data_IF_393854709775
#
_entry.id   IF_393854709775
#
_cell.length_a   1.000
_cell.length_b   1.000
_cell.length_c   1.000
_cell.angle_alpha   90.00
_cell.angle_beta   90.00
_cell.angle_gamma   90.00
#
_symmetry.space_group_name_H-M   'P 1'
#
loop_
_entity.id
_entity.type
_entity.pdbx_description
1 polymer ?
#
# COMPACT_ATOMS: atom_id res chain seq x y z
N UNK A 1 -0.25 -4.67 -23.37
CA UNK A 1 -1.49 -5.01 -22.83
C UNK A 1 -2.14 -4.24 -23.36
N UNK A 2 -3.74 -4.94 -23.36
CA UNK A 2 -4.53 -4.50 -23.49
C UNK A 2 -5.16 -3.20 -22.95
N UNK A 3 -5.75 -2.29 -23.79
CA UNK A 3 -5.83 -0.95 -23.02
C UNK A 3 -7.63 -1.07 -22.22
N UNK A 4 -7.02 -1.14 -20.94
CA UNK A 4 -7.94 -0.88 -19.69
C UNK A 4 -8.93 -0.10 -19.88
N UNK A 5 -8.83 1.39 -20.31
CA UNK A 5 -9.95 2.33 -20.50
C UNK A 5 -9.55 3.20 -19.48
N UNK A 6 -11.38 3.51 -18.94
CA UNK A 6 -11.71 4.83 -17.63
C UNK A 6 -12.28 3.34 -16.77
N UNK A 7 -11.55 2.96 -15.35
CA UNK A 7 -12.11 2.49 -14.62
C UNK A 7 -12.17 3.25 -13.20
N UNK A 8 -12.59 2.78 -11.86
CA UNK A 8 -13.11 3.72 -10.37
C UNK A 8 -12.77 2.58 -10.04
N UNK A 9 -12.03 3.35 -8.81
CA UNK A 9 -12.01 2.65 -7.71
C UNK A 9 -13.49 1.80 -6.19
N UNK A 10 -13.33 0.50 -6.75
CA UNK A 10 -14.41 0.14 -5.89
C UNK A 10 -14.36 -0.25 -4.57
N UNK A 11 -15.23 0.33 -3.62
CA UNK A 11 -15.35 -0.13 -2.23
C UNK A 11 -16.80 -0.20 -1.75
N UNK A 12 -17.22 -1.21 -0.89
CA UNK A 12 -18.28 -1.47 -0.34
C UNK A 12 -19.52 -0.60 -0.70
N UNK A 13 -19.34 0.25 -0.03
CA UNK A 13 -20.27 1.73 -0.12
C UNK A 13 -20.68 2.23 -1.25
N UNK A 14 -19.93 2.27 -2.47
CA UNK A 14 -20.44 2.25 -3.75
C UNK A 14 -20.64 1.15 -4.82
N UNK A 15 -20.58 -0.10 -4.36
CA UNK A 15 -20.75 -1.14 -5.00
C UNK A 15 -22.05 -1.54 -6.17
N UNK A 16 -22.94 -0.87 -5.59
CA UNK A 16 -24.29 -1.06 -6.90
C UNK A 16 -24.11 0.22 -7.57
N UNK A 17 -23.67 1.69 -7.07
CA UNK A 17 -23.66 2.42 -8.10
C UNK A 17 -22.41 2.12 -9.26
N UNK A 18 -21.22 1.72 -8.50
CA UNK A 18 -20.00 1.19 -9.91
C UNK A 18 -20.72 -0.18 -10.25
N UNK A 19 -21.07 -1.20 -10.52
CA UNK A 19 -21.75 -1.77 -10.96
C UNK A 19 -23.10 -1.41 -11.96
N UNK A 20 -23.59 -0.57 -11.39
CA UNK A 20 -24.96 -0.09 -12.62
C UNK A 20 -24.14 0.78 -14.10
N UNK A 21 -23.01 1.75 -13.32
CA UNK A 21 -22.30 2.23 -14.13
C UNK A 21 -21.98 2.43 -15.41
N UNK A 22 -22.27 3.15 -16.58
CA UNK A 22 -22.11 2.46 -18.07
C UNK A 22 -20.96 3.12 -18.45
N UNK A 23 -20.49 2.24 -19.40
CA UNK A 23 -18.39 2.88 -19.66
C UNK A 23 -17.48 2.31 -18.94
N UNK A 24 -17.71 1.34 -17.64
CA UNK A 24 -16.91 1.29 -16.66
C UNK A 24 -16.31 -0.06 -16.93
N UNK A 25 -14.89 0.07 -17.37
CA UNK A 25 -14.31 -1.14 -18.23
C UNK A 25 -13.35 -1.90 -17.60
N UNK A 26 -12.70 -1.41 -16.46
CA UNK A 26 -12.37 -2.02 -15.12
C UNK A 26 -12.58 -1.25 -13.78
N UNK A 27 -12.16 -1.87 -12.77
CA UNK A 27 -12.47 -1.71 -11.21
C UNK A 27 -11.22 -2.08 -10.49
N UNK A 28 -10.52 -1.25 -9.59
CA UNK A 28 -9.48 -1.32 -8.39
C UNK A 28 -10.35 -1.43 -7.34
N UNK A 29 -9.47 -2.67 -6.52
CA UNK A 29 -10.22 -2.78 -5.47
C UNK A 29 -8.76 -3.18 -4.44
N UNK A 30 -8.82 -2.13 -3.10
CA UNK A 30 -7.83 -2.53 -1.97
C UNK A 30 -7.59 -3.97 -1.59
N UNK A 31 -6.75 -4.68 -1.91
CA UNK A 31 -6.35 -6.28 -1.65
C UNK A 31 -6.85 -6.81 -0.48
N UNK A 32 -6.06 -5.93 0.68
CA UNK A 32 -6.15 -6.68 1.97
C UNK A 32 -7.92 -6.20 2.57
N UNK A 33 -9.19 -5.27 1.94
CA UNK A 33 -9.78 -5.77 1.91
C UNK A 33 -10.80 -6.72 1.59
N UNK A 34 -10.39 -7.77 0.54
CA UNK A 34 -11.04 -9.11 -0.07
C UNK A 34 -10.46 -10.20 0.58
N UNK A 35 -11.62 -11.13 0.89
CA UNK A 35 -10.81 -12.34 1.35
C UNK A 35 -11.05 -13.36 0.23
N UNK A 36 -10.41 -13.71 -0.75
CA UNK A 36 -10.15 -14.82 -1.28
C UNK A 36 -11.44 -15.99 -1.27
N UNK A 37 -11.76 -16.25 -0.23
CA UNK A 37 -12.43 -17.26 -0.12
C UNK A 37 -14.35 -16.80 0.61
N UNK A 38 -14.26 -15.48 0.34
CA UNK A 38 -15.75 -14.77 0.59
C UNK A 38 -15.65 -13.40 -0.69
N UNK A 39 -15.37 -13.60 -1.82
CA UNK A 39 -15.38 -12.54 -2.76
C UNK A 39 -16.76 -11.98 -2.88
N UNK A 40 -16.79 -10.26 -2.67
CA UNK A 40 -18.03 -9.41 -2.60
C UNK A 40 -18.82 -10.13 -3.71
N UNK A 41 -19.99 -10.51 -4.19
CA UNK A 41 -21.00 -10.30 -4.73
C UNK A 41 -20.99 -9.77 -6.29
N UNK A 42 -20.81 -8.58 -5.85
CA UNK A 42 -20.89 -7.26 -6.89
C UNK A 42 -20.00 -7.66 -7.83
N UNK A 43 -18.60 -7.76 -7.38
CA UNK A 43 -17.44 -8.12 -8.02
C UNK A 43 -17.33 -9.17 -8.71
N UNK A 44 -17.92 -10.19 -8.35
CA UNK A 44 -18.78 -11.43 -9.33
C UNK A 44 -19.27 -11.11 -10.24
N UNK A 45 -20.47 -10.34 -10.37
CA UNK A 45 -20.99 -10.04 -11.15
C UNK A 45 -21.00 -8.90 -12.04
N UNK A 46 -19.69 -7.64 -11.87
CA UNK A 46 -18.56 -7.22 -12.30
C UNK A 46 -17.91 -7.84 -13.67
N UNK A 47 -17.30 -9.25 -13.34
CA UNK A 47 -16.42 -9.83 -13.71
C UNK A 47 -17.08 -10.65 -14.45
N UNK A 48 -18.84 -11.36 -14.18
CA UNK A 48 -19.19 -12.09 -14.98
C UNK A 48 -19.69 -11.27 -16.57
N UNK A 49 -20.00 -9.61 -15.94
CA UNK A 49 -19.75 -8.82 -17.45
C UNK A 49 -18.71 -8.68 -18.34
N UNK A 50 -17.50 -9.03 -18.33
CA UNK A 50 -15.95 -8.78 -18.41
C UNK A 50 -15.60 -7.57 -18.07
N UNK A 51 -16.12 -7.45 -16.64
CA UNK A 51 -15.23 -6.19 -15.84
C UNK A 51 -13.75 -6.23 -15.41
N UNK A 52 -12.57 -6.14 -15.87
CA UNK A 52 -11.37 -6.05 -15.20
C UNK A 52 -11.35 -5.61 -13.76
N UNK A 53 -10.64 -7.05 -12.94
CA UNK A 53 -11.00 -6.72 -11.47
C UNK A 53 -9.48 -6.52 -10.95
N UNK A 54 -8.96 -5.51 -10.46
CA UNK A 54 -7.16 -5.24 -10.29
C UNK A 54 -7.16 -5.36 -8.54
N UNK A 55 -6.39 -6.07 -8.08
CA UNK A 55 -6.53 -5.87 -6.61
C UNK A 55 -4.99 -4.78 -6.43
N UNK A 56 -5.37 -3.53 -5.53
CA UNK A 56 -4.09 -2.84 -5.25
C UNK A 56 -3.56 -2.74 -3.74
N UNK A 57 -2.48 -2.93 -2.97
CA UNK A 57 -2.23 -3.71 -1.87
C UNK A 57 -1.27 -2.28 -1.35
N UNK A 58 -2.07 -2.27 0.10
CA UNK A 58 -1.26 -1.00 0.97
C UNK A 58 -0.58 -1.35 1.99
N UNK A 59 0.02 -2.69 2.11
CA UNK A 59 0.72 -3.26 2.88
C UNK A 59 2.06 -4.38 3.01
N UNK A 60 2.18 -4.41 1.30
CA UNK A 60 4.12 -5.16 1.10
C UNK A 60 5.08 -4.02 1.89
N UNK A 61 4.86 -2.82 1.46
CA UNK A 61 6.13 -1.96 1.89
C UNK A 61 7.76 -2.28 1.80
N UNK A 62 7.37 -2.13 -0.05
CA UNK A 62 8.62 -3.37 -1.04
C UNK A 62 9.90 -2.19 -0.59
N UNK A 63 9.36 -0.74 -0.22
CA UNK A 63 10.87 0.21 0.27
C UNK A 63 11.45 -0.16 1.50
N UNK A 64 11.02 -1.20 2.31
CA UNK A 64 11.53 -1.29 3.47
C UNK A 64 12.54 -2.23 3.43
N UNK A 65 13.77 -1.50 4.37
CA UNK A 65 14.66 -2.75 4.43
C UNK A 65 14.53 -4.08 5.07
N UNK A 66 13.36 -4.68 5.35
CA UNK A 66 13.24 -6.00 5.40
C UNK A 66 12.88 -6.56 4.19
N UNK A 67 13.68 -7.92 3.92
CA UNK A 67 12.39 -8.98 2.98
C UNK A 67 10.71 -8.83 3.12
N UNK A 68 10.16 -8.71 1.87
CA UNK A 68 9.14 -8.54 1.48
C UNK A 68 8.22 -9.71 2.67
N UNK A 69 7.12 -9.62 3.78
CA UNK A 69 6.30 -10.79 4.80
C UNK A 69 6.15 -11.91 3.13
N UNK A 70 6.61 -13.13 3.39
CA UNK A 70 6.08 -14.19 2.73
C UNK A 70 4.94 -14.88 2.93
N UNK A 71 4.07 -14.45 4.22
CA UNK A 71 2.63 -14.76 4.19
C UNK A 71 1.54 -13.21 3.95
N UNK A 72 1.93 -12.35 3.42
CA UNK A 72 1.47 -11.46 2.92
C UNK A 72 1.69 -11.35 1.35
N UNK A 73 2.62 -11.84 0.91
CA UNK A 73 2.93 -12.14 -0.91
C UNK A 73 2.12 -13.16 -0.87
N UNK A 74 1.95 -13.96 -0.22
CA UNK A 74 1.20 -15.34 -0.51
C UNK A 74 -0.34 -15.04 -0.50
N UNK A 75 -0.49 -13.87 0.32
CA UNK A 75 -2.38 -13.65 0.18
C UNK A 75 -2.55 -12.38 -0.64
N UNK A 76 -1.32 -11.96 -0.95
CA UNK A 76 -1.75 -11.13 -2.11
C UNK A 76 -1.90 -11.82 -3.73
N UNK A 77 -1.18 -12.73 -3.79
CA UNK A 77 -1.35 -13.94 -4.92
C UNK A 77 -2.62 -14.41 -4.64
N UNK A 78 -3.12 -14.90 -4.05
CA UNK A 78 -4.44 -15.89 -3.44
C UNK A 78 -5.54 -14.94 -4.24
N UNK A 79 -5.55 -13.57 -3.49
CA UNK A 79 -6.01 -12.66 -4.07
C UNK A 79 -6.04 -12.28 -5.56
N UNK A 80 -5.22 -12.08 -6.24
CA UNK A 80 -5.18 -11.86 -7.81
C UNK A 80 -5.55 -12.83 -8.28
N UNK A 81 -5.47 -14.19 -7.61
CA UNK A 81 -5.92 -15.74 -8.04
C UNK A 81 -7.48 -15.46 -7.96
N UNK A 82 -8.04 -15.31 -7.12
CA UNK A 82 -9.75 -15.92 -7.00
C UNK A 82 -10.34 -14.59 -7.86
N UNK A 83 -9.71 -12.92 -7.71
CA UNK A 83 -10.13 -11.94 -9.17
C UNK A 83 -9.82 -12.51 -9.93
N UNK A 84 -9.63 -13.27 -10.69
CA UNK A 84 -8.54 -13.64 -11.83
C UNK A 84 -8.12 -12.31 -12.54
N UNK A 85 -7.09 -11.51 -12.04
CA UNK A 85 -6.75 -10.47 -11.78
C UNK A 85 -5.75 -10.71 -13.06
N UNK A 86 -5.22 -9.63 -14.20
CA UNK A 86 -4.19 -9.34 -15.14
C UNK A 86 -3.16 -9.08 -14.32
N UNK A 87 -3.20 -8.47 -13.30
CA UNK A 87 -2.20 -7.37 -12.58
C UNK A 87 -2.06 -7.98 -10.80
N UNK A 88 -1.24 -7.22 -10.39
CA UNK A 88 -1.54 -6.70 -8.97
C UNK A 88 -0.64 -5.34 -9.00
N UNK A 89 -1.41 -4.67 -8.02
CA UNK A 89 -0.26 -2.96 -7.48
C UNK A 89 0.46 -3.05 -6.54
N UNK A 90 1.13 -2.54 -6.02
CA UNK A 90 1.51 -1.39 -4.62
C UNK A 90 2.58 -0.74 -4.93
N UNK A 91 2.94 -0.40 -3.57
CA UNK A 91 3.66 1.02 -3.64
C UNK A 91 5.08 1.04 -3.13
N UNK A 92 5.45 2.26 -4.09
CA UNK A 92 7.01 2.39 -3.58
C UNK A 92 7.40 3.14 -2.17
N UNK A 93 6.78 2.15 -1.37
CA UNK A 93 6.97 3.06 0.21
C UNK A 93 7.64 1.90 0.94
N UNK A 94 7.88 2.38 2.31
CA UNK A 94 8.11 1.49 3.39
C UNK A 94 6.71 2.09 4.18
N UNK A 95 6.49 1.08 4.85
CA UNK A 95 5.38 0.89 6.12
C UNK A 95 5.76 0.28 7.52
N UNK A 96 6.98 -0.54 7.76
CA UNK A 96 7.53 -0.56 9.04
C UNK A 96 9.52 -0.58 8.94
N UNK A 97 9.63 -0.44 9.91
CA UNK A 97 10.89 -1.13 10.32
C UNK A 97 11.21 -0.96 11.92
N UNK A 98 12.55 -1.39 12.04
CA UNK A 98 13.36 -2.10 13.21
C UNK A 98 13.34 -3.63 13.10
N UNK A 99 13.38 -4.19 14.19
CA UNK A 99 13.60 -5.58 14.51
C UNK A 99 14.98 -5.89 14.52
N UNK A 100 14.57 -7.35 14.30
CA UNK A 100 16.36 -8.35 14.13
C UNK A 100 17.33 -7.39 13.22
N UNK A 101 17.16 -7.07 12.24
CA UNK A 101 18.12 -6.50 11.11
C UNK A 101 18.57 -5.08 12.19
N UNK A 102 18.10 -4.41 12.70
CA UNK A 102 18.34 -3.12 13.30
C UNK A 102 18.69 -3.54 15.08
N UNK A 103 18.49 -4.40 15.70
CA UNK A 103 18.23 -4.84 16.93
C UNK A 103 17.73 -4.03 17.51
N UNK A 104 16.62 -2.91 17.30
CA UNK A 104 15.35 -2.31 17.44
C UNK A 104 13.90 -2.72 17.69
N UNK A 105 13.44 -1.89 18.64
CA UNK A 105 11.95 -2.41 18.33
C UNK A 105 11.61 -2.55 17.49
N UNK A 106 10.51 -3.63 16.79
CA UNK A 106 9.24 -3.25 15.33
C UNK A 106 8.56 -2.26 15.59
N UNK A 107 8.51 -1.38 14.37
CA UNK A 107 7.49 -0.36 14.18
C UNK A 107 6.89 -0.57 13.13
N UNK A 108 5.33 0.07 13.05
CA UNK A 108 4.70 0.14 12.47
C UNK A 108 3.81 1.97 12.03
N UNK A 109 4.13 2.46 10.47
CA UNK A 109 3.39 3.63 10.50
C UNK A 109 1.83 3.26 10.40
N UNK A 110 1.08 2.02 9.89
CA UNK A 110 0.08 2.27 9.45
C UNK A 110 -0.80 2.95 7.89
N UNK A 111 0.30 3.55 7.66
CA UNK A 111 0.46 4.42 6.18
C UNK A 111 1.66 3.83 5.72
N UNK A 112 1.99 4.60 4.11
CA UNK A 112 3.09 4.66 3.37
C UNK A 112 3.81 5.41 3.65
N UNK A 113 4.88 5.11 3.91
CA UNK A 113 6.58 6.41 3.97
C UNK A 113 6.96 6.75 2.99
N UNK A 114 7.73 7.62 2.47
CA UNK A 114 8.57 7.87 1.25
C UNK A 114 9.84 6.89 1.42
N UNK A 115 10.35 6.50 0.47
CA UNK A 115 11.61 5.68 0.44
C UNK A 115 12.51 7.18 0.08
N UNK A 116 14.13 7.05 0.21
CA UNK A 116 15.27 8.08 0.29
C UNK A 116 15.24 7.33 -1.29
N UNK A 117 15.55 8.10 -1.95
CA UNK A 117 15.70 8.25 -3.18
C UNK A 117 17.49 7.99 -3.49
N UNK A 118 17.97 7.40 -3.16
CA UNK A 118 19.23 7.03 -3.08
C UNK A 118 19.44 5.19 -3.79
N UNK A 119 21.21 5.47 -4.41
CA UNK A 119 21.18 4.01 -4.93
C UNK A 119 21.43 2.82 -4.33
N UNK A 120 21.55 3.02 -2.73
CA UNK A 120 21.88 1.84 -1.85
C UNK A 120 19.99 1.64 -1.30
N UNK A 121 19.03 2.37 -1.07
CA UNK A 121 17.76 2.14 -1.42
C UNK A 121 17.17 1.84 -2.41
N UNK A 122 17.45 1.90 -3.69
CA UNK A 122 17.13 1.49 -5.32
C UNK A 122 17.25 0.08 -4.73
N UNK A 123 19.00 -0.21 -4.71
CA UNK A 123 19.58 -1.64 -4.69
C UNK A 123 17.97 -2.77 -3.64
N UNK A 124 18.11 -2.39 -2.25
CA UNK A 124 17.16 -3.03 -1.62
C UNK A 124 15.91 -3.17 -2.68
N UNK A 125 15.64 -1.87 -2.83
CA UNK A 125 14.32 -2.12 -3.45
C UNK A 125 13.57 -2.78 -4.28
N UNK A 126 15.00 -2.89 -5.85
CA UNK A 126 15.33 -3.72 -6.93
C UNK A 126 14.93 -5.22 -5.95
N UNK A 127 15.69 -5.49 -4.91
CA UNK A 127 16.07 -6.97 -4.51
C UNK A 127 14.51 -7.11 -3.98
N UNK A 128 14.04 -6.39 -3.13
CA UNK A 128 12.54 -6.84 -2.63
C UNK A 128 11.24 -6.65 -3.82
N UNK A 129 11.89 -6.21 -4.83
CA UNK A 129 10.75 -6.33 -5.90
C UNK A 129 10.71 -7.53 -6.78
N UNK A 130 12.28 -8.56 -6.98
CA UNK A 130 12.37 -9.57 -7.38
C UNK A 130 11.76 -10.40 -6.85
N UNK A 131 12.06 -10.75 -5.25
CA UNK A 131 10.95 -10.98 -4.34
C UNK A 131 9.57 -11.41 -4.54
N UNK A 132 9.20 -10.03 -4.97
CA UNK A 132 7.97 -10.10 -5.42
C UNK A 132 7.37 -10.69 -6.09
N UNK A 133 7.35 -10.36 -7.39
CA UNK A 133 7.35 -10.98 -8.95
C UNK A 133 7.55 -12.56 -8.74
N UNK A 134 8.88 -12.81 -7.92
CA UNK A 134 8.85 -14.54 -7.87
C UNK A 134 7.55 -15.20 -7.28
N UNK A 135 7.15 -14.14 -6.61
CA UNK A 135 5.87 -14.97 -5.49
C UNK A 135 4.50 -14.90 -5.72
N UNK A 136 4.39 -13.95 -7.15
CA UNK A 136 3.36 -12.97 -7.86
C UNK A 136 2.58 -14.33 -8.67
N UNK A 137 1.76 -14.53 -9.22
CA UNK A 137 1.01 -15.57 -10.22
C UNK A 137 0.98 -14.46 -11.62
N UNK A 138 1.10 -13.17 -11.44
CA UNK A 138 1.09 -11.99 -12.20
C UNK A 138 2.22 -10.95 -12.29
N UNK A 139 2.05 -10.14 -13.07
CA UNK A 139 2.53 -8.98 -13.05
C UNK A 139 2.21 -8.32 -12.01
N UNK A 140 3.52 -7.47 -11.54
CA UNK A 140 3.58 -6.41 -10.27
C UNK A 140 3.50 -4.96 -11.05
N UNK A 141 2.25 -4.09 -10.54
CA UNK A 141 3.15 -2.30 -10.99
C UNK A 141 3.31 -1.69 -9.50
N UNK A 142 4.02 -0.83 -9.43
CA UNK A 142 4.27 0.07 -8.53
C UNK A 142 4.25 1.28 -8.75
N UNK A 143 3.32 1.75 -7.40
CA UNK A 143 3.19 3.60 -7.26
C UNK A 143 3.95 4.16 -6.44
N UNK A 144 3.91 5.48 -7.19
CA UNK A 144 4.95 6.77 -6.66
C UNK A 144 3.47 7.29 -5.53
N UNK A 145 4.26 7.69 -4.43
CA UNK A 145 3.84 8.10 -3.98
C UNK A 145 3.51 9.77 -3.30
N UNK A 146 2.64 10.50 -2.53
CA UNK A 146 2.73 11.67 -1.90
C UNK A 146 3.47 11.60 -0.73
N UNK A 147 4.28 12.59 -1.00
CA UNK A 147 5.25 12.41 0.49
C UNK A 147 5.20 13.86 1.39
N UNK A 148 4.76 13.69 2.21
CA UNK A 148 4.86 15.00 3.04
C UNK A 148 6.84 15.69 3.84
N UNK A 149 7.29 14.57 3.82
CA UNK A 149 8.81 14.79 4.00
C UNK A 149 10.41 14.89 3.16
N UNK A 150 11.12 15.29 2.55
CA UNK A 150 12.29 14.63 2.15
C UNK A 150 13.23 13.63 3.03
N UNK A 151 14.00 12.63 2.53
CA UNK A 151 14.81 11.82 2.79
C UNK A 151 16.22 13.27 2.79
N UNK A 152 16.82 13.10 3.49
CA UNK A 152 18.11 14.00 3.50
C UNK A 152 19.39 13.47 2.37
N UNK A 153 20.05 13.72 1.24
CA UNK A 153 20.88 13.39 0.23
C UNK A 153 20.26 12.26 -0.51
N UNK A 154 19.51 12.75 -1.13
CA UNK A 154 18.54 12.07 -2.59
C UNK A 154 19.59 12.67 -3.01
N UNK A 155 20.18 11.45 -4.39
CA UNK A 155 20.87 10.97 -5.23
C UNK A 155 20.21 11.46 -6.91
N UNK A 156 19.02 10.97 -6.85
CA UNK A 156 18.41 10.67 -7.60
C UNK A 156 16.87 11.63 -7.75
N UNK A 157 16.32 12.14 -8.96
CA UNK A 157 15.09 12.55 -9.39
C UNK A 157 14.00 11.34 -9.28
N UNK A 158 13.29 11.78 -9.41
CA UNK A 158 11.77 10.51 -9.41
C UNK A 158 11.75 10.10 -10.25
N UNK A 159 12.17 10.69 -11.43
CA UNK A 159 12.46 9.89 -12.88
C UNK A 159 13.13 9.36 -13.16
N UNK A 160 14.57 9.47 -12.70
CA UNK A 160 15.39 8.89 -12.80
C UNK A 160 15.12 7.67 -11.76
N UNK A 161 14.62 7.90 -10.24
CA UNK A 161 14.38 6.30 -9.63
C UNK A 161 13.21 5.57 -9.97
N UNK A 162 12.79 6.42 -10.86
CA UNK A 162 11.34 4.87 -11.60
C UNK A 162 11.89 4.38 -12.76
N UNK A 163 12.94 5.03 -13.62
CA UNK A 163 13.57 4.58 -14.90
C UNK A 163 14.17 3.81 -14.26
N UNK A 164 15.70 3.65 -13.62
CA UNK A 164 16.20 2.45 -12.78
C UNK A 164 15.27 1.45 -12.39
N UNK A 165 14.68 1.71 -11.51
CA UNK A 165 13.87 0.45 -10.93
C UNK A 165 13.37 -0.27 -11.80
N UNK A 166 12.49 0.28 -13.46
CA UNK A 166 11.65 0.02 -14.50
C UNK A 166 13.06 -1.13 -14.86
N UNK A 167 14.26 -0.62 -15.37
CA UNK A 167 15.23 -1.29 -16.47
C UNK A 167 16.00 -2.43 -15.55
N UNK A 168 16.18 -2.13 -14.10
CA UNK A 168 16.45 -3.29 -13.39
C UNK A 168 15.35 -4.40 -13.02
N UNK A 169 14.57 -4.61 -13.07
CA UNK A 169 13.83 -5.15 -12.74
C UNK A 169 12.36 -5.64 -13.79
N UNK A 170 11.81 -5.09 -14.95
CA UNK A 170 11.35 -4.83 -15.65
C UNK A 170 9.70 -4.66 -14.95
N UNK A 171 9.19 -4.25 -13.66
CA UNK A 171 8.62 -4.18 -13.17
C UNK A 171 7.57 -3.03 -14.17
N UNK A 172 6.25 -3.07 -13.39
CA UNK A 172 5.32 -2.19 -14.58
C UNK A 172 5.45 -0.96 -13.13
N UNK A 173 4.85 0.51 -13.94
CA UNK A 173 4.41 1.61 -13.15
C UNK A 173 2.93 1.80 -13.11
N UNK A 174 2.61 2.27 -11.90
CA UNK A 174 1.35 2.76 -11.54
C UNK A 174 1.86 4.27 -11.44
N UNK A 175 0.95 4.97 -12.27
CA UNK A 175 1.53 6.63 -11.71
C UNK A 175 0.46 7.38 -11.28
N UNK A 176 0.47 7.80 -9.82
CA UNK A 176 -0.43 8.38 -9.51
C UNK A 176 -0.05 10.32 -9.61
N UNK A 177 -0.85 10.75 -10.83
CA UNK A 177 -0.90 12.16 -11.08
C UNK A 177 -1.59 13.40 -9.83
N UNK A 178 -2.50 12.54 -8.79
CA UNK A 178 -2.33 13.63 -7.57
C UNK A 178 -1.10 13.19 -6.76
N UNK A 179 -0.60 12.52 -6.84
CA UNK A 179 0.52 12.60 -5.74
C UNK A 179 1.65 13.43 -6.19
N UNK A 180 1.61 12.94 -7.87
CA UNK A 180 2.67 14.76 -8.57
C UNK A 180 1.85 15.94 -8.23
N UNK A 181 0.94 15.79 -8.18
CA UNK A 181 0.25 17.28 -7.58
C UNK A 181 0.42 18.12 -6.28
N UNK A 182 0.16 16.97 -5.43
CA UNK A 182 0.69 16.79 -4.14
C UNK A 182 2.30 17.16 -3.53
N UNK A 183 3.21 16.75 -4.24
CA UNK A 183 4.61 16.58 -4.49
C UNK A 183 4.90 17.78 -4.94
N UNK A 184 4.08 18.96 -6.07
CA UNK A 184 4.32 20.55 -6.11
C UNK A 184 4.46 21.08 -5.06
N UNK A 185 2.93 20.86 -4.84
CA UNK A 185 2.62 21.63 -3.58
C UNK A 185 3.41 21.69 -2.64
N UNK A 186 3.85 20.35 -1.63
CA UNK A 186 4.52 20.62 -0.92
C UNK A 186 5.60 20.36 -0.73
N UNK A 187 6.13 19.89 -1.86
CA UNK A 187 7.63 19.86 -1.87
C UNK A 187 8.18 20.85 -2.75
N UNK A 188 7.54 21.51 -4.00
CA UNK A 188 7.89 22.45 -5.17
C UNK A 188 8.17 21.36 -6.04
N UNK A 189 8.54 20.43 -6.02
CA UNK A 189 8.73 19.37 -7.29
C UNK A 189 8.25 19.83 -8.60
N UNK A 190 8.60 19.74 -9.91
CA UNK A 190 7.88 20.20 -11.10
C UNK A 190 7.18 18.93 -11.10
N UNK A 191 5.79 18.94 -11.74
CA UNK A 191 5.03 17.56 -12.38
C UNK A 191 5.44 17.55 -13.67
N UNK A 192 5.84 18.14 -14.46
CA UNK A 192 6.47 18.66 -15.73
C UNK A 192 7.59 17.77 -16.07
N UNK A 193 8.94 18.43 -15.28
CA UNK A 193 10.15 17.64 -15.07
C UNK A 193 10.04 15.89 -14.41
N UNK A 194 9.27 16.27 -13.71
CA UNK A 194 8.97 14.40 -12.98
C UNK A 194 7.56 13.73 -14.31
N UNK A 195 6.81 13.90 -14.75
CA UNK A 195 6.76 13.33 -16.31
C UNK A 195 7.85 13.42 -17.27
N UNK A 196 8.78 14.15 -17.26
CA UNK A 196 9.45 13.77 -18.12
C UNK A 196 10.78 13.09 -18.13
N UNK A 197 11.22 12.87 -16.98
CA UNK A 197 11.95 11.48 -16.66
C UNK A 197 11.02 10.31 -16.05
N UNK A 198 9.90 10.29 -17.18
CA UNK A 198 8.98 8.77 -16.76
C UNK A 198 9.75 7.45 -17.73
N UNK A 199 9.59 6.69 -17.50
CA UNK A 199 9.80 5.31 -18.28
C UNK A 199 7.88 5.62 -19.09
N UNK A 200 7.54 5.86 -19.69
CA UNK A 200 5.95 5.70 -19.98
C UNK A 200 5.44 4.17 -20.70
N UNK A 201 6.96 3.78 -21.27
CA UNK A 201 6.18 2.39 -21.61
C UNK A 201 5.85 1.19 -20.56
N UNK A 202 6.69 1.67 -19.51
CA UNK A 202 6.65 0.60 -18.61
C UNK A 202 4.87 1.29 -17.51
N UNK A 203 4.31 1.83 -17.90
CA UNK A 203 2.67 2.44 -17.42
C UNK A 203 1.74 1.18 -17.35
N UNK A 204 1.47 0.39 -16.70
CA UNK A 204 0.11 -0.39 -16.36
C UNK A 204 -0.93 0.89 -16.24
N UNK A 205 -1.13 1.56 -15.69
CA UNK A 205 -2.49 2.40 -15.70
C UNK A 205 -1.98 3.66 -14.72
N UNK A 206 -3.00 4.80 -14.81
CA UNK A 206 -3.14 5.87 -14.19
C UNK A 206 -3.85 6.21 -12.74
N UNK A 207 -3.64 6.69 -12.09
CA UNK A 207 -4.55 6.91 -10.47
C UNK A 207 -4.64 8.91 -11.18
N UNK A 208 -5.46 9.04 -10.64
CA UNK A 208 -6.55 10.45 -10.15
C UNK A 208 -7.07 10.20 -8.64
N UNK A 209 -6.68 11.35 -8.05
CA UNK A 209 -7.58 11.44 -7.18
C UNK A 209 -8.08 13.18 -6.93
N UNK A 210 -8.97 13.51 -6.00
CA UNK A 210 -8.94 14.42 -5.26
C UNK A 210 -8.43 14.98 -3.85
N UNK A 211 -7.90 16.39 -3.71
CA UNK A 211 -7.53 16.41 -2.27
C UNK A 211 -8.30 18.20 -2.11
N UNK A 212 -7.92 18.40 -1.06
CA UNK A 212 -7.94 19.51 -0.68
C UNK A 212 -6.47 20.66 -0.18
N UNK A 213 -6.72 21.73 0.26
CA UNK A 213 -5.13 22.59 0.96
C UNK A 213 -6.00 23.12 1.89
N UNK A 214 -5.04 22.72 3.25
CA UNK A 214 -5.00 23.41 4.27
C UNK A 214 -3.60 23.93 4.94
N UNK A 215 -3.73 25.39 5.21
CA UNK A 215 -2.37 25.98 6.20
C UNK A 215 -1.54 25.46 5.58
N UNK A 216 -1.55 25.68 4.17
CA UNK A 216 -0.28 25.70 3.57
C UNK A 216 0.18 24.62 2.87
N UNK A 217 -0.43 23.13 3.15
CA UNK A 217 -0.31 21.88 2.85
C UNK A 217 -1.39 21.52 2.18
N UNK A 218 -0.71 20.20 1.13
CA UNK A 218 -1.94 19.48 0.46
C UNK A 218 -2.12 18.50 0.95
N UNK A 219 -3.26 18.15 1.34
CA UNK A 219 -3.58 16.49 1.30
C UNK A 219 -4.20 16.40 0.37
N UNK A 220 -3.49 14.75 -0.16
CA UNK A 220 -4.41 14.05 -1.12
C UNK A 220 -5.21 12.84 0.26
N UNK A 221 -6.74 13.39 -0.24
CA UNK A 221 -7.61 12.71 0.74
C UNK A 221 -8.48 11.97 -0.04
N UNK A 222 -8.54 11.51 -1.41
CA UNK A 222 -9.35 10.86 -1.68
C UNK A 222 -10.49 10.76 -1.50
N UNK A 223 -11.38 12.25 -1.09
CA UNK A 223 -12.79 12.30 -0.86
C UNK A 223 -13.03 13.68 -1.15
N UNK A 224 -12.30 14.04 -1.96
CA UNK A 224 -12.47 15.27 -2.39
C UNK A 224 -12.79 15.46 -4.12
N UNK A 225 -13.65 16.19 -5.05
CA UNK A 225 -13.45 16.16 -6.33
C UNK A 225 -12.48 16.39 -6.82
N UNK A 226 -12.11 15.81 -8.40
CA UNK A 226 -10.49 15.77 -8.95
C UNK A 226 -10.66 17.30 -9.12
N UNK A 227 -9.25 18.35 -9.09
CA UNK A 227 -9.45 19.70 -9.37
C UNK A 227 -8.15 19.76 -10.36
N UNK A 228 -8.50 20.96 -11.22
CA UNK A 228 -8.28 20.87 -12.57
C UNK A 228 -6.60 21.16 -12.42
N UNK A 229 -5.77 21.20 -11.81
CA UNK A 229 -4.07 20.98 -11.38
C UNK A 229 -4.18 19.59 -12.06
N UNK A 230 -4.21 18.97 -11.21
CA UNK A 230 -4.65 17.66 -11.20
C UNK A 230 -4.81 16.73 -12.61
N UNK A 231 -6.20 17.31 -13.66
CA UNK A 231 -6.39 16.75 -14.96
C UNK A 231 -5.20 17.59 -15.77
N UNK A 232 -4.69 18.59 -15.24
CA UNK A 232 -4.12 19.10 -16.48
C UNK A 232 -2.72 18.79 -16.25
N UNK A 233 -2.10 18.05 -15.11
CA UNK A 233 -0.62 16.61 -15.17
C UNK A 233 -1.77 15.57 -15.85
N UNK A 234 -2.11 15.43 -15.79
CA UNK A 234 -2.78 14.05 -16.72
C UNK A 234 -3.38 14.17 -18.06
N UNK A 235 -3.66 15.02 -18.38
CA UNK A 235 -3.15 15.93 -19.90
C UNK A 235 -2.09 15.85 -20.23
N UNK A 236 -0.58 16.86 -19.43
CA UNK A 236 0.48 16.40 -19.75
C UNK A 236 1.36 15.43 -20.04
N UNK A 237 0.91 14.21 -19.36
CA UNK A 237 1.27 12.50 -19.42
C UNK A 237 0.44 12.15 -20.79
N UNK A 238 -0.69 12.30 -20.94
CA UNK A 238 -1.25 11.59 -21.96
C UNK A 238 -1.06 12.39 -23.42
N UNK A 239 -0.47 13.77 -23.06
CA UNK A 239 0.28 14.37 -24.60
C UNK A 239 1.62 13.71 -25.00
N UNK A 240 1.98 12.82 -24.09
CA UNK A 240 3.26 12.06 -24.10
C UNK A 240 3.33 10.78 -24.68
N UNK A 241 1.94 9.90 -24.05
CA UNK A 241 2.07 8.70 -24.01
C UNK A 241 0.24 8.47 -24.18
N UNK A 242 -0.28 7.49 -24.62
CA UNK A 242 -2.23 7.28 -24.32
C UNK A 242 -1.83 6.47 -23.03
N UNK A 243 -1.55 6.76 -22.10
CA UNK A 243 -2.17 5.82 -21.08
C UNK A 243 -3.04 4.85 -21.09
N UNK A 244 -2.58 3.41 -20.81
CA UNK A 244 -3.42 1.78 -21.01
C UNK A 244 -4.72 2.16 -20.52
N UNK A 245 -4.42 2.66 -19.22
CA UNK A 245 -6.18 2.69 -18.13
C UNK A 245 -5.73 4.10 -17.57
N UNK A 246 -7.43 4.59 -17.00
CA UNK A 246 -7.23 6.10 -15.94
C UNK A 246 -8.41 5.47 -14.51
N UNK A 247 -7.37 5.49 -13.54
CA UNK A 247 -8.87 5.14 -12.63
C UNK A 247 -9.28 6.48 -11.95
N UNK A 248 -10.68 6.53 -11.19
CA UNK A 248 -11.03 7.63 -10.55
C UNK A 248 -10.54 7.14 -8.93
N UNK A 249 -9.89 7.79 -8.23
CA UNK A 249 -9.59 6.92 -6.69
C UNK A 249 -10.67 7.78 -5.74
N UNK A 250 -11.34 7.21 -5.51
CA UNK A 250 -12.53 7.70 -4.46
C UNK A 250 -13.03 6.62 -2.96
N UNK A 251 -12.26 6.85 -1.82
CA UNK A 251 -12.32 6.35 -0.46
C UNK A 251 -13.52 6.64 -0.27
N UNK A 252 -13.56 7.80 0.62
CA UNK A 252 -14.59 8.31 1.54
C UNK A 252 -15.60 9.71 1.10
N UNK A 253 -16.45 9.99 1.01
CA UNK A 253 -17.03 10.90 1.03
C UNK A 253 -17.77 10.88 -0.27
N UNK A 254 -18.62 9.64 -0.31
CA UNK A 254 -18.85 9.09 -1.77
C UNK A 254 -19.94 10.24 -1.93
N UNK A 255 -20.13 10.88 -3.18
CA UNK A 255 -21.20 11.51 -3.77
C UNK A 255 -22.61 10.72 -4.51
N UNK A 256 -23.49 11.63 -5.29
CA UNK A 256 -24.30 10.84 -5.82
C UNK A 256 -23.57 10.46 -7.13
N UNK A 257 -24.18 9.61 -7.77
CA UNK A 257 -23.16 8.50 -8.65
C UNK A 257 -23.04 9.15 -9.96
N UNK A 258 -24.13 10.22 -10.64
CA UNK A 258 -24.21 11.71 -11.05
C UNK A 258 -22.98 12.37 -11.48
N UNK A 259 -22.25 11.97 -10.50
CA UNK A 259 -21.01 13.31 -10.06
C UNK A 259 -19.92 12.80 -10.22
N UNK A 260 -20.00 11.15 -9.63
CA UNK A 260 -18.60 10.71 -10.49
C UNK A 260 -18.65 10.33 -11.75
N UNK A 261 -19.83 9.71 -12.40
CA UNK A 261 -19.99 9.72 -14.11
C UNK A 261 -19.48 11.28 -14.42
N UNK A 262 -19.87 12.29 -13.67
CA UNK A 262 -19.52 13.49 -14.35
C UNK A 262 -17.66 13.97 -14.45
N UNK A 263 -17.29 13.48 -13.14
CA UNK A 263 -15.66 13.25 -12.91
C UNK A 263 -15.04 12.10 -13.49
N UNK A 264 -15.94 11.28 -14.32
CA UNK A 264 -14.90 10.01 -15.31
C UNK A 264 -15.26 10.99 -16.33
N UNK A 265 -15.93 11.63 -16.91
CA UNK A 265 -16.25 12.33 -18.34
C UNK A 265 -14.44 13.63 -18.02
N UNK A 266 -15.11 14.04 -17.14
CA UNK A 266 -13.68 14.94 -17.14
C UNK A 266 -12.05 14.28 -16.85
N UNK A 267 -11.96 12.95 -16.65
CA UNK A 267 -10.60 12.34 -16.76
C UNK A 267 -10.72 11.93 -18.32
N UNK A 268 -11.92 11.68 -18.73
CA UNK A 268 -12.35 11.36 -20.57
C UNK A 268 -11.68 12.52 -21.45
N UNK A 269 -12.27 13.30 -21.03
CA UNK A 269 -11.29 14.87 -21.60
C UNK A 269 -10.12 15.11 -21.60
N UNK A 270 -10.11 14.95 -20.50
CA UNK A 270 -8.13 15.51 -20.37
C UNK A 270 -7.61 14.72 -20.81
N UNK A 271 -7.43 13.02 -21.15
CA UNK A 271 -6.87 12.25 -21.84
C UNK A 271 -6.97 12.62 -23.28
N UNK A 272 -8.50 12.37 -23.64
CA UNK A 272 -8.38 13.29 -25.31
C UNK A 272 -7.64 14.68 -26.07
N UNK A 273 -7.85 15.39 -24.73
CA UNK A 273 -6.79 16.65 -25.23
C UNK A 273 -5.39 16.53 -24.93
N UNK A 274 -5.10 15.87 -24.13
CA UNK A 274 -2.99 15.34 -24.13
C UNK A 274 -3.42 14.75 -25.34
N UNK A 275 -3.79 13.42 -26.13
CA UNK A 275 -3.46 12.73 -27.03
C UNK A 275 -3.41 13.84 -28.20
N UNK A 276 -4.53 14.61 -28.39
CA UNK A 276 -5.05 15.74 -29.73
C UNK A 276 -3.48 16.58 -29.88
N UNK A 277 -2.58 16.52 -28.14
CA UNK A 277 -1.34 17.33 -28.44
C UNK A 277 -0.16 16.63 -28.85
N UNK A 278 -0.41 15.45 -28.65
CA UNK A 278 0.68 14.40 -29.17
C UNK A 278 1.61 14.80 -30.43
N UNK A 279 2.83 14.89 -30.68
CA UNK A 279 3.28 14.86 -31.78
C UNK A 279 3.09 13.72 -32.77
N UNK A 280 1.99 14.50 -34.14
CA UNK A 280 1.82 13.55 -34.77
C UNK A 280 3.46 12.91 -35.44
N UNK A 281 3.73 11.72 -34.96
CA UNK A 281 5.03 11.11 -35.80
C UNK A 281 4.05 10.55 -37.32
N UNK A 282 4.78 11.17 -38.33
CA UNK A 282 4.23 11.24 -39.94
C UNK A 282 4.91 9.81 -39.58
N UNK A 283 3.47 9.19 -40.55
CA UNK A 283 3.78 7.51 -40.78
C UNK A 283 4.83 6.89 -41.41
N UNK A 284 5.72 6.15 -40.61
CA UNK A 284 6.55 5.30 -40.86
C UNK A 284 6.28 4.08 -39.86
N UNK A 285 6.24 2.87 -40.55
CA UNK A 285 5.71 1.40 -40.51
C UNK A 285 6.62 1.00 -39.05
N UNK A 286 5.64 0.64 -38.04
CA UNK A 286 6.10 0.40 -36.87
C UNK A 286 5.70 -0.98 -36.59
N UNK A 287 5.60 -2.12 -38.19
CA UNK A 287 5.21 -3.42 -38.15
C UNK A 287 6.84 -4.55 -38.21
N UNK A 288 7.89 -3.69 -37.44
CA UNK A 288 8.58 -4.57 -36.85
C UNK A 288 9.08 -4.59 -35.13
N UNK A 289 8.44 -4.70 -34.36
CA UNK A 289 8.93 -4.82 -33.29
C UNK A 289 8.20 -6.11 -32.08
N UNK A 290 8.11 -7.02 -32.75
CA UNK A 290 7.28 -8.50 -32.24
C UNK A 290 8.39 -9.14 -31.97
N UNK A 291 8.22 -9.46 -30.76
CA UNK A 291 9.73 -10.25 -30.38
C UNK A 291 10.28 -10.15 -29.36
N UNK A 292 9.25 -10.06 -27.89
CA UNK A 292 10.14 -10.67 -26.59
C UNK A 292 9.97 -12.08 -27.12
N UNK A 293 10.82 -12.91 -26.25
CA UNK A 293 10.53 -14.39 -26.23
C UNK A 293 9.70 -15.00 -24.89
N UNK A 294 8.94 -16.13 -25.09
CA UNK A 294 8.21 -16.34 -23.97
C UNK A 294 9.07 -17.32 -23.06
N UNK A 295 8.89 -17.40 -22.08
CA UNK A 295 10.14 -18.11 -21.26
C UNK A 295 9.79 -19.09 -21.08
N UNK A 296 10.23 -20.36 -21.02
CA UNK A 296 9.64 -22.03 -21.55
C UNK A 296 9.26 -22.33 -19.94
N UNK A 297 8.21 -23.00 -20.22
CA UNK A 297 7.53 -23.83 -19.21
C UNK A 297 8.13 -25.55 -19.26
N UNK A 298 8.72 -25.53 -18.58
CA UNK A 298 9.05 -27.26 -18.67
C UNK A 298 7.87 -27.99 -17.86
N UNK A 299 7.47 -28.68 -18.34
CA UNK A 299 6.73 -29.95 -18.47
C UNK A 299 7.39 -31.09 -17.73
N UNK A 300 7.14 -31.66 -16.71
CA UNK A 300 7.72 -32.41 -16.14
C UNK A 300 7.65 -33.95 -16.47
N UNK A 301 8.59 -34.77 -16.92
CA UNK A 301 8.19 -36.26 -17.72
C UNK A 301 8.59 -37.19 -16.52
N UNK A 302 8.15 -38.05 -16.19
CA UNK A 302 8.75 -38.84 -14.99
C UNK A 302 9.77 -40.10 -15.54
N UNK A 303 10.47 -40.47 -14.89
CA UNK A 303 9.63 -42.15 -15.13
C UNK A 303 10.30 -42.88 -13.92
N UNK A 304 9.67 -44.44 -13.77
CA UNK A 304 9.62 -45.42 -12.88
C UNK A 304 11.04 -46.17 -12.53
N UNK A 305 10.71 -46.38 -11.22
CA UNK A 305 11.52 -47.48 -10.75
C UNK A 305 12.54 -48.13 -11.61
N UNK A 306 13.56 -48.72 -10.51
CA UNK A 306 14.12 -49.92 -10.09
C UNK A 306 15.14 -50.11 -9.46
N UNK A 307 15.02 -50.75 -8.31
CA UNK A 307 16.10 -51.52 -7.32
C UNK A 307 17.38 -51.52 -7.10
N UNK A 308 17.82 -51.19 -5.92
CA UNK A 308 19.04 -51.92 -5.43
C UNK A 308 19.82 -51.41 -3.93
N UNK A 309 19.71 -52.22 -3.31
CA UNK A 309 19.52 -52.44 -1.73
C UNK A 309 21.05 -51.85 -1.37
N UNK A 310 21.53 -51.14 0.18
CA UNK A 310 22.73 -51.75 0.91
C UNK A 310 22.60 -50.80 1.69
N UNK A 311 22.61 -50.52 3.04
CA UNK A 311 23.54 -50.95 4.23
C UNK A 311 23.69 -49.21 4.68
N UNK A 312 23.14 -49.26 5.29
CA UNK A 312 23.83 -48.76 7.16
C UNK A 312 24.63 -46.60 7.08
N UNK A 313 23.96 -46.40 8.57
CA UNK A 313 24.67 -45.94 9.81
C UNK A 313 26.58 -44.47 9.18
N UNK A 314 25.76 -44.04 10.07
CA UNK A 314 26.66 -42.66 10.96
C UNK A 314 27.51 -41.83 10.81
N UNK A 315 27.32 -40.87 11.52
CA UNK A 315 28.53 -40.30 12.20
C UNK A 315 29.28 -38.77 11.50
N UNK A 316 29.14 -37.69 12.08
CA UNK A 316 30.37 -36.85 12.60
C UNK A 316 30.91 -35.97 11.78
N UNK A 317 30.66 -34.90 12.34
CA UNK A 317 31.17 -33.57 12.11
C UNK A 317 32.28 -33.95 11.53
N UNK A 318 33.12 -32.40 10.42
CA UNK A 318 34.44 -31.74 10.95
C UNK A 318 34.40 -30.61 9.62
N UNK A 319 34.89 -29.88 10.29
CA UNK A 319 34.88 -27.89 9.68
C UNK A 319 36.49 -28.30 9.26
N UNK A 320 36.90 -27.68 8.35
CA UNK A 320 38.13 -27.48 7.46
C UNK A 320 37.94 -26.81 6.24
N UNK A 321 39.02 -25.52 6.05
CA UNK A 321 39.77 -24.83 6.51
C UNK A 321 40.16 -23.55 5.08
N UNK A 322 40.06 -22.64 5.60
CA UNK A 322 40.39 -21.80 4.53
C UNK A 322 41.83 -21.60 4.22
N UNK A 323 42.04 -21.15 3.06
CA UNK A 323 43.58 -21.44 1.89
C UNK A 323 43.04 -19.98 1.28
N UNK A 324 44.28 -18.89 1.85
CA UNK A 324 44.43 -17.60 1.14
C UNK A 324 45.11 -17.85 -0.79
N UNK A 325 44.24 -16.61 -1.16
CA UNK A 325 44.92 -16.12 -2.13
C UNK A 325 45.71 -15.27 -2.34
N UNK A 326 47.22 -15.11 -2.66
CA UNK A 326 48.00 -14.17 -2.69
C UNK A 326 47.41 -12.98 -4.03
N UNK A 327 48.21 -11.94 -3.65
CA UNK A 327 47.32 -11.14 -4.40
C UNK A 327 48.19 -10.11 -6.11
N UNK A 328 47.69 -9.38 -6.40
CA UNK A 328 47.99 -8.63 -7.96
C UNK A 328 48.19 -8.92 -9.55
N UNK A 329 46.30 -8.63 -9.67
CA UNK A 329 46.21 -8.20 -11.04
C UNK A 329 45.43 -6.73 -10.49
N UNK A 330 45.75 -5.53 -11.23
CA UNK A 330 44.65 -4.10 -11.20
C UNK A 330 43.25 -3.98 -11.78
N UNK A 331 42.45 -4.16 -11.43
CA UNK A 331 41.37 -3.60 -12.15
C UNK A 331 40.65 -2.71 -10.91
N UNK A 332 40.17 -1.75 -11.60
CA UNK A 332 39.22 -0.69 -10.83
C UNK A 332 37.92 -1.72 -10.57
N UNK A 333 37.77 -2.39 -9.47
CA UNK A 333 36.79 -3.27 -8.27
C UNK A 333 35.93 -1.44 -8.75
N UNK A 334 35.39 -2.09 -9.46
CA UNK A 334 33.53 -1.63 -8.20
C UNK A 334 33.29 -2.28 -7.45
N UNK A 335 33.43 -1.44 -6.62
CA UNK A 335 33.44 -2.20 -4.68
C UNK A 335 31.91 -2.57 -4.74
N UNK A 336 31.58 -3.66 -5.56
CA UNK A 336 30.29 -4.37 -4.91
C UNK A 336 29.88 -4.24 -3.31
N UNK A 337 29.56 -3.55 -3.07
CA UNK A 337 28.87 -2.92 -1.57
C UNK A 337 27.98 -4.36 -1.45
N UNK A 338 28.39 -5.30 0.16
CA UNK A 338 27.45 -6.27 0.24
C UNK A 338 26.39 -5.94 0.09
N UNK A 339 25.18 -6.44 -0.12
CA UNK A 339 24.07 -5.92 -0.09
C UNK A 339 23.65 -6.48 1.82
N UNK A 340 23.57 -7.00 2.31
CA UNK A 340 23.37 -7.50 3.79
C UNK A 340 23.61 -6.14 4.67
N UNK A 341 24.93 -5.11 3.93
CA UNK A 341 25.62 -3.59 4.52
C UNK A 341 24.86 -2.88 4.13
N UNK A 342 24.56 -3.17 3.69
CA UNK A 342 23.22 -1.45 2.26
C UNK A 342 22.13 -1.98 3.17
N UNK A 343 21.82 -3.09 3.24
CA UNK A 343 20.12 -3.34 4.17
C UNK A 343 20.24 -3.12 5.38
N UNK A 344 21.35 -2.90 6.11
CA UNK A 344 21.09 -2.72 7.62
C UNK A 344 21.50 -1.41 7.52
N UNK A 345 22.39 -0.52 7.17
CA UNK A 345 22.00 0.99 6.91
C UNK A 345 20.91 1.58 6.86
N UNK A 346 20.26 0.70 5.81
CA UNK A 346 19.06 1.48 5.04
C UNK A 346 17.88 1.73 6.80
N UNK A 347 18.01 0.37 7.05
CA UNK A 347 17.15 -0.67 7.94
C UNK A 347 17.32 0.58 9.27
N UNK A 348 18.41 0.95 9.67
CA UNK A 348 18.89 1.78 10.64
C UNK A 348 18.25 3.22 10.33
N UNK A 349 18.59 3.89 9.30
CA UNK A 349 17.93 5.07 9.11
C UNK A 349 15.85 5.07 8.66
N UNK A 350 15.43 4.17 8.26
CA UNK A 350 14.45 4.03 7.79
C UNK A 350 13.42 3.70 10.07
N UNK A 351 14.09 2.94 10.45
CA UNK A 351 13.72 3.00 12.06
C UNK A 351 13.41 3.97 12.95
N UNK A 352 14.69 4.98 13.01
CA UNK A 352 14.90 6.42 13.17
C UNK A 352 13.96 7.33 12.71
N UNK A 353 13.71 7.37 11.17
CA UNK A 353 12.83 8.20 11.18
C UNK A 353 11.30 7.81 11.66
N UNK A 354 11.50 6.51 11.72
CA UNK A 354 9.70 6.09 11.77
C UNK A 354 9.52 5.92 13.16
N UNK A 355 10.54 5.41 14.17
CA UNK A 355 10.32 6.04 15.67
C UNK A 355 10.21 7.20 15.64
N UNK A 356 10.38 8.50 15.31
CA UNK A 356 10.42 9.74 15.19
C UNK A 356 9.17 10.28 15.15
N UNK A 357 8.50 9.88 14.23
CA UNK A 357 7.06 9.53 13.91
C UNK A 357 5.66 9.02 14.72
N UNK A 358 6.11 7.71 15.20
CA UNK A 358 5.22 7.22 15.73
C UNK A 358 5.57 7.01 17.45
N UNK A 359 6.66 6.87 17.78
CA UNK A 359 7.33 6.55 19.21
C UNK A 359 7.89 8.46 19.98
N UNK A 360 8.05 8.95 19.33
CA UNK A 360 8.56 10.31 20.23
C UNK A 360 9.48 10.27 20.00
N UNK A 361 10.75 9.78 19.35
CA UNK A 361 12.22 10.05 19.64
C UNK A 361 12.31 11.15 18.81
N UNK A 362 13.64 11.43 19.36
CA UNK A 362 13.97 13.15 17.95
C UNK A 362 13.86 12.85 17.12
N UNK A 363 13.67 14.06 15.99
CA UNK A 363 13.84 13.98 14.58
C UNK A 363 15.22 13.57 14.40
N UNK A 364 15.75 12.72 13.05
CA UNK A 364 16.82 12.99 13.12
C UNK A 364 17.32 14.00 12.29
N UNK A 365 18.51 14.22 12.22
CA UNK A 365 19.48 15.24 11.52
C UNK A 365 19.35 15.02 9.95
N UNK A 366 19.32 16.65 9.54
CA UNK A 366 19.02 16.64 8.06
C UNK A 366 17.25 16.75 7.71
N UNK A 367 16.68 16.47 8.45
CA UNK A 367 15.15 16.49 8.08
C UNK A 367 14.79 17.67 8.65
N UNK A 368 13.49 18.28 7.72
CA UNK A 368 12.50 19.30 8.41
C UNK A 368 11.84 18.38 9.43
N UNK A 369 11.96 19.26 10.44
CA UNK A 369 10.97 18.88 11.83
C UNK A 369 9.96 19.38 11.82
N UNK A 370 9.50 20.68 11.13
CA UNK A 370 8.07 20.97 10.86
C UNK A 370 7.53 20.05 9.64
N UNK A 371 7.84 19.60 9.12
CA UNK A 371 7.31 18.25 7.82
C UNK A 371 7.24 17.09 8.52
N UNK A 372 8.47 16.69 9.38
CA UNK A 372 8.13 15.58 10.22
C UNK A 372 7.14 15.29 11.27
N UNK A 373 6.52 16.37 12.09
CA UNK A 373 5.98 17.53 12.53
C UNK A 373 4.29 16.95 12.05
N UNK A 374 4.15 17.92 10.84
CA UNK A 374 3.31 17.49 10.05
C UNK A 374 3.01 15.74 9.99
N UNK A 375 3.62 15.21 9.09
CA UNK A 375 3.39 13.92 9.25
C UNK A 375 3.48 13.05 10.41
N UNK A 376 3.86 12.84 11.68
CA UNK A 376 3.48 12.54 12.31
C UNK A 376 2.03 12.74 12.89
N UNK A 377 1.88 13.82 13.29
CA UNK A 377 0.37 13.97 13.32
C UNK A 377 -0.87 13.65 12.09
N UNK A 378 -0.52 13.24 10.74
CA UNK A 378 -1.78 12.72 10.11
C UNK A 378 -1.08 11.34 10.57
N UNK A 379 -0.31 10.71 10.31
CA UNK A 379 -0.38 9.80 10.93
C UNK A 379 -1.09 9.09 12.38
N UNK A 380 -1.21 10.07 13.44
CA UNK A 380 -1.66 9.75 14.85
C UNK A 380 -3.23 9.72 14.08
N UNK A 381 -3.58 10.69 13.68
CA UNK A 381 -5.24 11.39 13.19
C UNK A 381 -5.42 9.81 12.31
N UNK A 382 -5.00 9.35 11.30
CA UNK A 382 -5.58 8.21 10.34
C UNK A 382 -5.25 7.16 11.53
N UNK A 383 -4.29 6.86 11.72
CA UNK A 383 -4.41 5.59 12.78
C UNK A 383 -6.08 5.87 14.26
N UNK A 384 -6.16 6.95 14.88
CA UNK A 384 -7.27 7.61 15.17
C UNK A 384 -8.78 6.95 14.33
N UNK A 385 -8.51 7.28 12.88
CA UNK A 385 -9.45 7.11 12.19
C UNK A 385 -10.26 5.88 12.11
N UNK A 386 -9.10 5.00 11.46
CA UNK A 386 -8.90 3.54 11.51
C UNK A 386 -9.16 2.98 13.18
N UNK A 387 -8.73 2.75 14.07
CA UNK A 387 -9.51 2.36 15.10
C UNK A 387 -10.85 3.13 15.25
N UNK A 388 -11.50 3.83 14.92
CA UNK A 388 -13.09 4.67 15.28
C UNK A 388 -13.73 3.47 14.03
N UNK A 389 -12.82 3.00 13.18
CA UNK A 389 -13.91 1.83 12.04
C UNK A 389 -13.65 0.49 12.31
N UNK A 390 -12.27 -0.04 12.74
CA UNK A 390 -12.36 -1.27 13.57
C UNK A 390 -13.10 -1.76 14.93
N UNK A 391 -13.18 -0.47 15.63
CA UNK A 391 -13.74 -0.59 16.77
C UNK A 391 -14.58 0.38 17.26
N UNK A 392 -15.74 0.46 16.51
CA UNK A 392 -16.87 1.56 16.63
C UNK A 392 -17.46 2.37 17.94
N UNK A 393 -17.22 0.96 18.91
CA UNK A 393 -17.77 1.24 20.40
C UNK A 393 -17.21 2.07 21.51
N UNK A 394 -15.62 2.09 20.60
CA UNK A 394 -15.20 2.93 21.64
C UNK A 394 -15.37 4.43 21.30
N UNK A 395 -15.18 4.93 20.21
CA UNK A 395 -15.94 6.52 20.19
C UNK A 395 -17.08 6.39 20.72
N UNK A 396 -17.74 5.33 20.77
CA UNK A 396 -19.40 5.93 21.29
C UNK A 396 -19.07 5.62 22.78
N UNK A 397 -18.28 5.10 23.27
CA UNK A 397 -18.45 4.80 25.07
C UNK A 397 -17.13 5.93 25.37
N UNK A 398 -16.53 6.40 24.92
CA UNK A 398 -15.67 7.82 24.59
C UNK A 398 -15.95 8.59 24.82
N UNK A 399 -17.24 9.05 23.83
CA UNK A 399 -17.93 10.36 23.23
C UNK A 399 -16.97 11.15 22.94
N UNK A 400 -17.04 12.50 22.51
CA UNK A 400 -16.46 13.84 22.49
C UNK A 400 -14.59 13.73 22.57
N UNK A 401 -14.31 12.84 23.91
CA UNK A 401 -12.90 12.79 24.25
C UNK A 401 -12.24 11.28 23.29
N UNK A 402 -12.38 11.07 22.73
CA UNK A 402 -12.28 9.86 21.96
C UNK A 402 -10.87 9.96 21.10
N UNK A 403 -10.63 11.24 20.52
CA UNK A 403 -10.07 11.70 19.38
C UNK A 403 -8.58 12.40 20.15
N UNK A 404 -9.20 13.27 21.27
CA UNK A 404 -8.13 13.58 21.91
C UNK A 404 -6.98 12.99 22.80
N UNK A 405 -7.94 11.70 23.58
CA UNK A 405 -6.99 10.70 24.24
C UNK A 405 -6.44 10.01 23.18
N UNK A 406 -7.05 9.20 21.78
CA UNK A 406 -6.14 8.64 21.19
C UNK A 406 -4.77 9.62 20.64
N UNK A 407 -4.87 10.93 20.01
CA UNK A 407 -4.45 11.71 19.69
C UNK A 407 -2.78 11.77 20.73
N UNK A 408 -3.26 11.52 22.02
CA UNK A 408 -2.37 11.63 22.82
C UNK A 408 -1.58 10.18 23.26
N UNK A 409 -2.33 9.41 23.14
CA UNK A 409 -2.05 8.07 23.14
C UNK A 409 -0.81 7.45 22.25
N UNK A 410 -1.11 7.79 20.80
CA UNK A 410 -0.49 7.93 19.57
C UNK A 410 0.95 8.32 19.56
N UNK A 411 1.19 9.37 20.01
CA UNK A 411 2.34 10.05 20.33
C UNK A 411 3.68 9.36 20.93
N UNK A 412 3.28 8.36 21.67
CA UNK A 412 4.21 7.70 22.46
C UNK A 412 4.49 6.11 22.22
N UNK A 413 3.56 5.54 21.64
CA UNK A 413 2.67 4.09 21.49
C UNK A 413 2.95 3.54 20.17
N UNK A 414 4.20 3.08 19.66
CA UNK A 414 3.70 2.68 18.08
C UNK A 414 2.86 1.45 17.78
N UNK A 415 2.36 1.76 16.70
CA UNK A 415 1.40 0.20 16.52
C UNK A 415 1.82 -1.01 16.26
N UNK A 416 1.74 -1.90 16.55
CA UNK A 416 2.61 -3.18 17.02
C UNK A 416 2.36 -4.56 16.18
N UNK A 417 1.45 -4.81 16.12
CA UNK A 417 -0.01 -5.95 15.91
C UNK A 417 -0.75 -5.34 14.85
N UNK A 418 -1.01 -4.75 14.03
CA UNK A 418 -2.68 -3.78 13.45
C UNK A 418 -3.21 -3.28 13.96
N UNK A 419 -4.62 -2.95 13.68
CA UNK A 419 -5.61 -1.70 14.21
C UNK A 419 -6.67 -2.35 15.55
N UNK A 420 -6.75 -3.46 15.11
CA UNK A 420 -7.53 -4.38 16.19
C UNK A 420 -6.45 -4.51 17.76
N UNK A 421 -5.08 -4.72 17.56
CA UNK A 421 -4.57 -4.84 18.68
C UNK A 421 -4.22 -3.52 19.14
N UNK A 422 -3.92 -2.50 18.19
CA UNK A 422 -4.43 -1.10 19.01
C UNK A 422 -5.01 -0.67 19.46
N UNK A 423 -6.20 -1.06 19.19
CA UNK A 423 -7.73 -0.50 19.82
C UNK A 423 -7.53 -1.41 21.54
N UNK A 424 -7.04 -2.38 21.18
CA UNK A 424 -7.19 -3.21 23.26
C UNK A 424 -6.06 -2.39 23.64
N UNK A 425 -4.93 -1.60 23.16
CA UNK A 425 -3.47 -1.37 23.99
C UNK A 425 -4.24 0.03 24.18
N UNK A 426 -4.99 0.81 23.54
CA UNK A 426 -5.51 1.86 23.70
C UNK A 426 -6.43 1.73 24.73
N UNK A 427 -6.71 1.60 24.90
CA UNK A 427 -8.54 0.48 25.77
C UNK A 427 -7.72 0.16 27.14
N UNK A 428 -6.93 -0.43 27.05
CA UNK A 428 -5.93 -0.73 28.21
C UNK A 428 -5.33 0.29 28.83
N UNK A 429 -4.83 1.41 28.42
CA UNK A 429 -4.14 2.16 28.54
C UNK A 429 -5.25 2.98 29.21
N UNK A 430 -5.94 3.86 28.80
CA UNK A 430 -7.08 4.58 29.60
C UNK A 430 -7.51 3.84 30.78
N UNK A 431 -7.87 2.42 30.84
CA UNK A 431 -7.61 1.85 31.93
C UNK A 431 -7.18 2.32 33.03
N UNK A 432 -5.88 1.94 32.55
CA UNK A 432 -4.69 1.91 33.68
C UNK A 432 -4.21 3.71 33.87
N UNK A 433 -4.59 4.59 33.26
CA UNK A 433 -4.87 5.72 33.85
C UNK A 433 -5.88 6.20 34.28
N UNK A 434 -6.80 5.31 35.14
CA UNK A 434 -8.17 5.38 35.38
C UNK A 434 -9.46 6.38 34.54
N UNK A 435 -9.01 6.26 33.16
CA UNK A 435 -9.49 7.06 32.17
C UNK A 435 -10.80 6.38 31.78
N UNK A 436 -12.34 6.54 31.54
CA UNK A 436 -12.36 8.01 31.07
C UNK A 436 -13.00 8.43 32.63
N UNK A 437 -12.90 9.91 33.15
CA UNK A 437 -13.41 10.22 34.39
C UNK A 437 -14.99 9.77 34.83
N UNK A 438 -15.58 9.22 34.01
CA UNK A 438 -16.87 8.87 33.85
C UNK A 438 -17.44 7.58 34.47
N UNK A 439 -17.59 7.21 35.35
CA UNK A 439 -17.50 6.12 36.02
C UNK A 439 -18.10 5.09 35.31
N UNK A 440 -19.55 5.12 34.59
CA UNK A 440 -20.39 4.54 33.71
C UNK A 440 -19.67 4.18 32.30
N UNK A 441 -18.72 5.50 32.07
CA UNK A 441 -18.44 4.41 30.63
C UNK A 441 -16.73 3.71 31.00
N UNK A 442 -16.45 3.96 31.72
CA UNK A 442 -15.02 3.58 32.74
C UNK A 442 -15.51 1.71 32.83
N UNK A 443 -17.06 1.84 32.96
CA UNK A 443 -17.62 0.25 33.09
C UNK A 443 -17.60 -0.14 31.90
N UNK A 444 -18.31 0.65 30.77
CA UNK A 444 -18.60 -0.08 29.53
C UNK A 444 -17.11 -0.21 29.10
N UNK A 445 -16.10 0.37 29.22
CA UNK A 445 -14.77 0.20 28.54
C UNK A 445 -14.29 -0.56 28.79
N UNK A 446 -14.21 -0.96 30.35
CA UNK A 446 -13.46 -2.38 30.92
C UNK A 446 -14.33 -3.62 30.09
N UNK A 447 -15.48 -3.26 30.37
CA UNK A 447 -16.50 -4.66 29.82
C UNK A 447 -16.03 -4.99 28.52
N UNK A 448 -15.99 -4.19 27.62
CA UNK A 448 -15.42 -4.48 25.95
C UNK A 448 -13.84 -4.24 26.25
N UNK A 449 -13.43 -4.07 26.84
CA UNK A 449 -11.61 -4.72 26.85
C UNK A 449 -11.42 -6.30 27.24
N UNK A 450 -11.96 -6.99 28.25
CA UNK A 450 -12.32 -7.76 28.93
C UNK A 450 -13.11 -8.88 27.87
N UNK A 451 -14.11 -8.37 27.47
CA UNK A 451 -13.98 -9.84 26.43
C UNK A 451 -13.38 -10.00 25.36
N UNK A 452 -12.34 -8.83 25.31
CA UNK A 452 -11.49 -8.53 23.96
C UNK A 452 -9.82 -9.12 23.94
N UNK A 453 -9.91 -9.35 25.15
CA UNK A 453 -8.24 -9.21 25.73
C UNK A 453 -8.01 -10.62 26.23
N UNK A 454 -8.73 -11.33 26.23
CA UNK A 454 -8.89 -12.80 26.60
C UNK A 454 -8.52 -13.40 25.40
N UNK A 455 -8.63 -15.44 25.08
CA UNK A 455 -8.18 -15.71 24.54
C UNK A 455 -9.49 -16.73 23.88
N UNK A 456 -10.81 -16.27 24.88
CA UNK A 456 -12.23 -16.55 24.28
C UNK A 456 -12.77 -15.64 24.67
N UNK A 457 -14.11 -15.04 24.01
CA UNK A 457 -14.74 -14.06 23.82
C UNK A 457 -15.49 -14.56 25.33
N UNK A 458 -15.73 -13.36 26.62
CA UNK A 458 -16.63 -14.10 27.53
C UNK A 458 -17.95 -14.10 27.22
N UNK A 459 -19.16 -14.69 27.75
CA UNK A 459 -20.19 -15.43 27.47
C UNK A 459 -20.93 -14.50 27.75
N UNK A 460 -21.50 -13.34 27.01
CA UNK A 460 -22.97 -12.39 27.36
C UNK A 460 -23.69 -13.02 28.31
N UNK A 461 -23.46 -11.75 29.42
CA UNK A 461 -24.32 -13.03 30.23
C UNK A 461 -25.75 -12.52 29.65
N UNK A 462 -26.45 -12.87 28.84
CA UNK A 462 -28.14 -12.09 28.95
C UNK A 462 -28.85 -11.63 29.92
N UNK A 463 -28.65 -10.10 29.91
CA UNK A 463 -28.77 -9.22 31.05
C UNK A 463 -30.24 -9.24 30.98
N UNK A 464 -31.39 -9.89 31.28
CA UNK A 464 -32.86 -9.54 31.48
C UNK A 464 -33.64 -8.40 30.88
N UNK A 465 -33.57 -8.78 29.32
CA UNK A 465 -34.46 -8.19 28.46
C UNK A 465 -35.07 -9.26 27.88
N UNK A 466 -34.86 -10.40 28.28
CA UNK A 466 -35.12 -11.92 27.77
C UNK A 466 -36.52 -12.23 27.97
N UNK A 467 -36.98 -11.75 29.09
CA UNK A 467 -38.01 -12.24 29.82
C UNK A 467 -39.87 -11.70 29.51
N UNK A 468 -39.80 -11.26 28.80
CA UNK A 468 -41.26 -9.95 28.78
C UNK A 468 -42.08 -10.39 27.04
N UNK A 469 -41.24 -11.72 26.33
CA UNK A 469 -42.03 -11.96 24.79
C UNK A 469 -42.21 -13.38 25.01
N UNK A 470 -42.37 -14.41 26.31
CA UNK A 470 -42.56 -15.74 26.38
C UNK A 470 -44.09 -15.87 27.13
N UNK A 471 -45.03 -14.56 27.76
CA UNK A 471 -46.29 -14.60 28.42
C UNK A 471 -47.55 -14.31 27.68
N UNK A 472 -47.31 -13.88 26.49
CA UNK A 472 -48.19 -13.42 25.49
C UNK A 472 -48.94 -14.42 24.55
N UNK A 473 -48.60 -15.64 24.48
CA UNK A 473 -49.16 -17.40 23.84
C UNK A 473 -49.99 -17.72 24.64
N UNK A 474 -50.72 -17.96 25.65
CA UNK A 474 -51.97 -18.38 26.48
C UNK A 474 -52.74 -17.68 27.08
N UNK A 475 -54.06 -17.57 25.80
CA UNK A 475 -55.26 -16.72 26.90
C UNK A 475 -55.59 -16.66 25.10
N UNK A 476 -56.17 -16.89 24.43
CA UNK A 476 -57.26 -17.54 23.41
C UNK A 476 -58.81 -16.32 23.25
N UNK A 477 -59.70 -16.58 22.20
CA UNK A 477 -59.55 -15.86 20.84
C UNK A 477 -59.97 -13.86 21.57
#
# INVERSE_FOLDING_TARGET
MRRLGTGIGWRPEIADAVERMPGIDWVEVVAENVCPGHVPESLLRLRERGVTVIPHGVSLGLGGADHPDEGRLTALAERAQALGSPLVTEHIAYVRAGGALTASPRLEAGHLLPVPRTRDALDVLCENVRIAQQSLPVPLALENIAALFSWPGEELTEGQFLSELVERTGVRLLIDVANLHTNHVNRGEDPAEALAGLPVEAIAYVHVAGGFERDGVWHDSHAHPVPLPVLDILTGLAARVAPPGVLLERDENFPEPIVLEAELNAIRGAVAAGRSRAPQDGGEDRSALAGIPAVPSTTGTAPADVTGAGGAQAAGARATSAEAVGPDAGGVGVLVRPVAAVRERLGVAQAAVLSSLVAGTPVPEGFDRVRMGVQARALAAKRAGVVAKVAPELPEILGAGYREEFLEYARHRPMTDGYRRDALDFAGHLLKLGRPGDAGARRRLRDWWLDRAGPAPRRRERGRTGRMLQTLRRTHP
#
